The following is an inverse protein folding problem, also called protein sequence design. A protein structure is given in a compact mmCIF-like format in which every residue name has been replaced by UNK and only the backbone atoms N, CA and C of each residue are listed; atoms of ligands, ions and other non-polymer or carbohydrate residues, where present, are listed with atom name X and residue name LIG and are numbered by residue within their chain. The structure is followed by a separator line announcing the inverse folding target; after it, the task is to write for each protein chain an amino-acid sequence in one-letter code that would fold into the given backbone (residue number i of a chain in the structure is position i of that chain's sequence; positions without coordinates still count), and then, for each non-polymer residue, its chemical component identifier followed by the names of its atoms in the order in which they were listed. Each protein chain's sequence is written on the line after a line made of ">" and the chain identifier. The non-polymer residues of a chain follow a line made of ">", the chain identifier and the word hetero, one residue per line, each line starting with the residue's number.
data_IF_138113792566
#
_entry.id   IF_138113792566
#
_cell.length_a   1.000
_cell.length_b   1.000
_cell.length_c   1.000
_cell.angle_alpha   90.00
_cell.angle_beta   90.00
_cell.angle_gamma   90.00
#
_symmetry.space_group_name_H-M   'P 1'
#
loop_
_entity.id
_entity.type
_entity.pdbx_description
1 polymer ?
#
# COMPACT_ATOMS: atom_id res chain seq x y z
N UNK A 1 4.01 -22.80 -1.46
CA UNK A 1 3.41 -21.94 -2.12
C UNK A 1 3.22 -22.09 -3.53
N UNK A 2 2.61 -22.30 -4.00
CA UNK A 2 2.92 -22.49 -5.97
C UNK A 2 2.71 -20.88 -6.68
N UNK A 3 3.94 -21.19 -7.38
CA UNK A 3 3.91 -20.10 -8.58
C UNK A 3 3.40 -20.42 -10.05
N UNK A 4 2.81 -20.32 -10.85
CA UNK A 4 2.62 -20.78 -12.16
C UNK A 4 3.88 -20.63 -12.83
N UNK A 5 4.67 -20.92 -12.84
CA UNK A 5 5.77 -20.49 -13.93
C UNK A 5 5.98 -20.26 -15.12
N UNK A 6 4.80 -20.81 -15.92
CA UNK A 6 4.32 -21.01 -17.40
C UNK A 6 3.17 -19.92 -17.89
N UNK A 7 2.62 -18.66 -16.86
CA UNK A 7 2.06 -17.67 -17.07
C UNK A 7 3.22 -16.68 -17.20
N UNK A 8 2.83 -15.66 -18.10
CA UNK A 8 3.50 -14.42 -18.48
C UNK A 8 3.53 -13.17 -17.05
N UNK A 9 4.60 -13.53 -16.49
CA UNK A 9 4.47 -11.99 -14.92
C UNK A 9 3.83 -10.90 -15.94
N UNK A 10 3.03 -10.22 -15.12
CA UNK A 10 2.37 -8.88 -15.23
C UNK A 10 2.56 -8.18 -14.34
N UNK A 11 3.43 -7.04 -15.07
CA UNK A 11 3.73 -5.59 -13.92
C UNK A 11 2.98 -4.88 -13.92
N UNK A 12 2.97 -4.25 -12.64
CA UNK A 12 1.66 -3.39 -12.29
C UNK A 12 2.08 -1.90 -12.24
N UNK A 13 1.56 -0.77 -12.18
CA UNK A 13 2.06 0.44 -12.10
C UNK A 13 1.23 1.29 -10.59
N UNK A 14 2.35 1.54 -9.74
CA UNK A 14 1.77 1.95 -8.26
C UNK A 14 2.28 3.42 -8.15
N UNK A 15 1.31 4.17 -7.28
CA UNK A 15 1.17 4.99 -6.56
C UNK A 15 1.72 5.39 -5.35
N UNK A 16 2.87 6.02 -4.49
CA UNK A 16 3.40 5.96 -3.22
C UNK A 16 3.11 7.53 -2.84
N UNK A 17 1.98 7.32 -1.54
CA UNK A 17 1.73 8.53 -0.74
C UNK A 17 2.57 8.58 0.58
N UNK A 18 3.40 9.08 1.19
CA UNK A 18 4.16 9.31 2.39
C UNK A 18 2.90 10.06 3.21
N UNK A 19 2.83 9.90 3.68
CA UNK A 19 1.60 10.66 5.02
C UNK A 19 2.49 11.49 6.20
N UNK A 20 3.13 12.28 6.16
CA UNK A 20 3.91 13.01 7.60
C UNK A 20 4.20 14.81 7.36
N UNK A 21 4.28 15.12 9.04
CA UNK A 21 4.29 16.69 9.06
C UNK A 21 5.42 17.00 9.10
N UNK A 22 6.17 15.97 9.45
CA UNK A 22 8.14 16.28 9.69
C UNK A 22 8.74 15.72 8.59
N UNK A 23 8.48 14.98 7.51
CA UNK A 23 9.75 14.87 6.63
C UNK A 23 9.41 15.85 4.79
N UNK A 24 10.48 15.72 4.41
CA UNK A 24 10.32 16.06 2.98
C UNK A 24 10.54 14.33 1.93
N UNK A 25 10.78 14.62 1.07
CA UNK A 25 11.05 13.49 -0.53
C UNK A 25 12.04 12.95 0.12
N UNK A 26 13.36 13.98 0.19
CA UNK A 26 14.82 13.72 0.60
C UNK A 26 14.94 12.99 1.88
N UNK A 27 13.92 13.17 2.85
CA UNK A 27 14.25 12.61 4.43
C UNK A 27 12.77 11.70 3.94
N UNK A 28 12.24 10.97 3.52
CA UNK A 28 11.39 10.01 3.26
C UNK A 28 12.24 8.46 3.29
N UNK A 29 12.49 8.14 4.14
CA UNK A 29 13.16 6.64 3.51
C UNK A 29 12.07 5.52 4.33
N UNK A 30 10.97 5.33 3.92
CA UNK A 30 9.86 4.42 4.36
C UNK A 30 9.11 4.83 2.47
N UNK A 31 9.00 5.93 2.28
CA UNK A 31 9.10 5.85 0.37
C UNK A 31 9.59 5.43 -0.07
N UNK A 32 10.97 5.73 -0.15
CA UNK A 32 12.13 5.40 -0.54
C UNK A 32 12.45 4.14 -1.14
N UNK A 33 12.30 3.38 0.44
CA UNK A 33 12.07 1.78 0.41
C UNK A 33 11.28 1.00 -0.53
N UNK A 34 9.97 2.03 -0.15
CA UNK A 34 8.83 1.01 -1.36
C UNK A 34 9.12 1.25 -2.77
N UNK A 35 9.44 2.60 -3.19
CA UNK A 35 9.81 2.97 -4.78
C UNK A 35 11.30 1.54 -4.97
N UNK A 36 11.81 1.53 -4.08
CA UNK A 36 13.11 0.45 -4.15
C UNK A 36 12.81 -0.50 -4.72
N UNK A 37 11.76 -1.32 -3.65
CA UNK A 37 11.14 -2.68 -3.62
C UNK A 37 10.45 -2.83 -4.62
N UNK A 38 9.49 -1.80 -5.07
CA UNK A 38 8.63 -2.19 -6.13
C UNK A 38 9.80 -2.02 -8.06
N UNK A 39 10.34 -1.33 -8.02
CA UNK A 39 11.01 -0.87 -9.29
C UNK A 39 12.05 -2.61 -9.15
N UNK A 40 12.46 -3.18 -8.03
CA UNK A 40 13.50 -4.29 -7.65
C UNK A 40 12.26 -5.75 -8.65
N UNK A 41 11.00 -5.23 -8.28
CA UNK A 41 10.05 -6.62 -8.68
C UNK A 41 10.00 -6.25 -9.91
N UNK A 42 9.97 -5.15 -10.91
CA UNK A 42 9.63 -4.82 -12.34
C UNK A 42 8.70 -4.12 -12.17
N UNK A 43 7.83 -3.60 -11.07
CA UNK A 43 7.23 -2.86 -11.41
C UNK A 43 7.09 -1.52 -11.25
N UNK A 44 6.19 -0.37 -11.78
CA UNK A 44 6.47 0.99 -12.51
C UNK A 44 5.99 1.78 -11.17
N UNK A 45 6.67 2.64 -11.12
CA UNK A 45 6.56 3.56 -10.09
C UNK A 45 5.17 4.67 -11.13
N UNK A 46 3.77 4.73 -11.04
CA UNK A 46 2.90 5.87 -11.47
C UNK A 46 3.43 7.40 -10.67
N UNK A 47 3.37 7.46 -10.00
CA UNK A 47 3.68 9.12 -9.17
C UNK A 47 3.84 8.47 -7.88
N UNK A 48 4.87 9.30 -6.74
CA UNK A 48 5.49 9.72 -5.26
C UNK A 48 4.91 10.74 -5.31
N UNK A 49 4.42 10.62 -4.29
CA UNK A 49 3.66 12.36 -2.96
C UNK A 49 3.87 12.41 -1.71
N UNK A 50 4.22 13.34 -1.06
CA UNK A 50 4.04 13.93 0.24
C UNK A 50 3.37 14.57 0.94
N UNK A 51 2.25 13.92 1.72
CA UNK A 51 1.48 15.68 2.22
C UNK A 51 1.17 14.97 3.68
N UNK A 52 1.34 16.15 4.27
CA UNK A 52 1.00 16.46 5.63
C UNK A 52 -0.23 15.63 6.42
N UNK A 53 -0.16 14.93 7.90
CA UNK A 53 -1.53 14.39 7.96
C UNK A 53 -2.88 15.48 8.10
N UNK A 54 -3.44 15.48 7.06
CA UNK A 54 -4.59 15.66 6.89
C UNK A 54 -5.67 14.90 5.80
N UNK A 55 -6.73 14.67 6.33
CA UNK A 55 -7.84 13.81 6.06
C UNK A 55 -7.78 14.65 4.52
N UNK A 56 -8.06 15.74 4.41
CA UNK A 56 -8.70 16.28 2.88
C UNK A 56 -7.36 16.12 1.57
N UNK A 57 -6.26 16.54 2.16
CA UNK A 57 -4.90 16.35 1.17
C UNK A 57 -4.68 14.58 0.74
N UNK A 58 -5.04 13.91 2.03
CA UNK A 58 -5.09 12.67 1.64
C UNK A 58 -6.13 12.16 0.80
N UNK A 59 -7.36 12.19 0.37
CA UNK A 59 -8.59 12.23 0.10
C UNK A 59 -8.25 12.52 -1.58
N UNK A 60 -7.82 13.71 -1.53
CA UNK A 60 -7.37 14.48 -2.57
C UNK A 60 -6.61 13.89 -3.46
N UNK A 61 -5.11 13.67 -3.26
CA UNK A 61 -4.41 12.86 -3.81
C UNK A 61 -4.73 11.47 -3.92
N UNK A 62 -5.29 10.59 -3.11
CA UNK A 62 -5.95 9.71 -3.33
C UNK A 62 -7.01 9.20 -4.45
N UNK A 63 -8.11 10.06 -4.04
CA UNK A 63 -9.32 10.37 -4.96
C UNK A 63 -8.93 10.75 -6.57
N UNK A 64 -7.47 11.37 -6.88
CA UNK A 64 -7.26 11.93 -8.03
C UNK A 64 -6.33 10.31 -8.79
N UNK A 65 -6.07 9.69 -8.05
CA UNK A 65 -5.41 7.97 -8.33
C UNK A 65 -5.93 7.16 -8.88
N UNK A 66 -7.16 6.82 -7.78
CA UNK A 66 -8.37 6.64 -7.95
C UNK A 66 -9.10 6.34 -9.44
N UNK A 67 -9.39 7.68 -9.71
CA UNK A 67 -9.86 7.93 -10.76
C UNK A 67 -8.58 7.91 -12.19
N UNK A 68 -7.32 8.03 -11.85
CA UNK A 68 -6.81 7.87 -13.42
C UNK A 68 -6.10 6.21 -13.82
N UNK A 69 -6.67 6.14 -14.70
CA UNK A 69 -6.63 4.93 -15.21
C UNK A 69 -5.03 4.20 -15.35
N UNK A 70 -3.96 5.03 -15.03
CA UNK A 70 -2.68 4.42 -15.33
C UNK A 70 -2.20 3.79 -13.91
N UNK A 71 -3.04 4.52 -12.77
CA UNK A 71 -2.54 3.82 -11.35
C UNK A 71 -3.72 2.99 -10.74
N UNK A 72 -2.48 1.59 -10.63
CA UNK A 72 -3.72 0.24 -10.45
C UNK A 72 -2.96 -0.17 -9.02
N UNK A 73 -2.77 0.16 -8.43
CA UNK A 73 -2.38 -0.06 -6.85
C UNK A 73 -1.55 1.22 -6.03
N UNK A 74 -2.02 1.68 -5.37
CA UNK A 74 -1.68 2.86 -4.38
C UNK A 74 -1.01 1.94 -3.06
N UNK A 75 0.18 2.26 -2.27
CA UNK A 75 0.72 2.00 -1.37
C UNK A 75 0.85 3.67 -0.44
N UNK A 76 0.05 3.79 0.64
CA UNK A 76 0.81 5.31 1.43
C UNK A 76 1.14 4.28 2.88
N UNK A 77 2.10 5.40 3.23
CA UNK A 77 2.68 4.69 4.71
C UNK A 77 2.78 5.98 5.62
N UNK A 78 2.18 6.00 6.86
CA UNK A 78 2.06 7.13 7.87
C UNK A 78 0.93 7.35 8.34
N UNK A 79 0.56 8.00 9.30
CA UNK A 79 -0.75 8.44 9.63
C UNK A 79 -1.39 7.10 10.32
N UNK A 80 -0.98 5.88 10.50
CA UNK A 80 -2.10 4.97 11.09
C UNK A 80 -2.17 4.83 12.33
N UNK A 81 -1.21 5.28 13.17
CA UNK A 81 -1.42 5.28 15.32
C UNK A 81 -2.22 6.10 15.09
N UNK A 82 -2.33 6.11 16.86
CA UNK A 82 -3.52 6.97 17.84
C UNK A 82 -3.25 8.12 17.67
N UNK A 83 -2.63 8.81 17.48
CA UNK A 83 -1.74 10.57 17.86
C UNK A 83 -3.01 11.22 17.44
N UNK A 84 -3.70 12.40 17.92
CA UNK A 84 -4.58 13.45 17.45
C UNK A 84 -4.16 13.66 15.87
N UNK A 85 -2.71 13.56 15.27
CA UNK A 85 -2.19 13.57 13.99
C UNK A 85 -2.90 12.58 12.99
N UNK A 86 -2.96 11.10 13.64
CA UNK A 86 -2.96 10.37 12.54
C UNK A 86 -4.19 9.89 12.15
N UNK A 87 -4.51 10.45 10.81
CA UNK A 87 -6.09 10.05 10.04
C UNK A 87 -5.74 9.17 8.87
N UNK A 88 -5.15 8.34 8.72
CA UNK A 88 -4.95 8.11 7.59
C UNK A 88 -6.27 6.86 6.91
N UNK A 89 -6.43 6.25 8.66
CA UNK A 89 -7.83 5.11 8.10
C UNK A 89 -8.67 5.96 8.13
N UNK A 90 -9.23 7.13 8.82
CA UNK A 90 -10.46 8.05 8.78
C UNK A 90 -10.65 8.81 7.51
N UNK A 91 -9.21 9.19 6.52
CA UNK A 91 -9.26 9.36 5.50
C UNK A 91 -9.70 8.59 4.40
N UNK A 92 -9.42 7.18 4.65
CA UNK A 92 -9.03 6.75 3.01
C UNK A 92 -10.03 5.63 3.16
N UNK A 93 -10.11 4.86 4.72
CA UNK A 93 -11.59 3.82 4.41
C UNK A 93 -12.61 4.15 3.61
N UNK A 94 -13.47 5.80 4.33
CA UNK A 94 -14.34 5.90 3.20
C UNK A 94 -14.33 6.34 1.37
N UNK A 95 -13.25 5.79 1.20
CA UNK A 95 -13.17 5.62 -0.01
C UNK A 95 -13.48 4.28 -0.61
N UNK A 96 -13.05 3.07 0.29
CA UNK A 96 -13.16 1.45 -0.44
C UNK A 96 -14.70 1.51 -0.68
N UNK A 97 -14.18 0.77 -2.09
CA UNK A 97 -15.82 -0.07 -2.46
C UNK A 97 -16.11 -1.29 -1.71
N UNK A 98 -14.56 -1.66 -1.14
CA UNK A 98 -14.85 -3.40 -1.12
C UNK A 98 -13.36 -2.91 0.25
N UNK A 99 -13.53 -3.42 1.13
CA UNK A 99 -12.37 -3.57 2.31
C UNK A 99 -11.43 -4.99 2.31
N UNK A 100 -10.16 -5.00 2.66
CA UNK A 100 -9.70 -6.22 2.25
C UNK A 100 -9.11 -5.98 3.91
N UNK A 101 -9.61 -6.90 4.98
CA UNK A 101 -10.04 -6.87 6.23
C UNK A 101 -8.53 -7.80 6.43
N UNK A 102 -8.34 -9.08 5.96
CA UNK A 102 -7.51 -9.94 5.98
C UNK A 102 -5.84 -9.46 6.09
N UNK A 103 -5.86 -7.87 5.05
CA UNK A 103 -4.47 -7.28 5.42
C UNK A 103 -4.00 -6.81 6.35
N UNK A 104 -4.62 -6.10 6.75
CA UNK A 104 -4.65 -5.66 8.42
C UNK A 104 -4.72 -6.47 9.64
N UNK A 105 -5.44 -8.10 9.39
CA UNK A 105 -5.02 -9.18 10.18
C UNK A 105 -3.73 -9.84 9.93
N UNK A 106 -3.36 -10.04 8.32
CA UNK A 106 -2.07 -10.94 8.24
C UNK A 106 -0.90 -9.68 8.79
N UNK A 107 -0.83 -8.49 8.67
CA UNK A 107 -0.10 -7.33 8.94
C UNK A 107 0.52 -7.74 10.39
N UNK A 108 -0.97 -7.68 11.24
CA UNK A 108 -0.46 -7.68 12.54
C UNK A 108 0.03 -9.16 13.10
N UNK A 109 -0.76 -9.95 12.71
CA UNK A 109 0.36 -10.81 12.75
C UNK A 109 1.51 -11.48 12.63
N UNK A 110 2.65 -10.55 11.61
CA UNK A 110 4.12 -10.57 11.28
C UNK A 110 4.51 -9.75 12.51
N UNK A 111 3.74 -8.90 12.58
CA UNK A 111 4.22 -7.87 12.94
C UNK A 111 4.48 -7.88 15.01
N UNK A 112 3.82 -9.02 15.03
CA UNK A 112 3.81 -9.53 16.28
C UNK A 112 5.48 -10.14 16.88
N UNK A 113 5.75 -10.87 15.61
CA UNK A 113 7.22 -11.62 15.64
C UNK A 113 7.94 -10.57 15.85
N UNK A 114 7.90 -9.03 14.95
CA UNK A 114 9.25 -8.36 15.52
C UNK A 114 9.09 -7.13 16.34
N UNK A 115 7.76 -6.83 17.10
CA UNK A 115 7.91 -5.59 17.70
C UNK A 115 6.63 -6.15 19.32
N UNK A 116 6.02 -7.62 19.49
CA UNK A 116 5.47 -7.96 20.19
C UNK A 116 3.62 -7.21 19.91
N UNK A 117 3.45 -6.62 21.39
CA UNK A 117 1.75 -6.50 21.74
C UNK A 117 2.22 -5.08 21.51
N UNK A 118 2.70 -4.24 20.53
CA UNK A 118 3.00 -3.11 20.26
C UNK A 118 2.26 -2.83 18.84
N UNK A 119 2.13 -4.08 18.16
CA UNK A 119 1.41 -4.43 17.07
C UNK A 119 -0.14 -3.70 16.93
N UNK A 120 -0.49 -4.13 18.21
CA UNK A 120 -2.06 -3.58 18.71
C UNK A 120 -1.96 -1.69 18.03
N UNK A 121 -1.48 -1.45 18.52
CA UNK A 121 -1.68 0.16 18.34
C UNK A 121 -1.48 0.77 16.56
N UNK A 122 -1.25 -0.47 15.73
CA UNK A 122 -1.35 -0.63 14.21
C UNK A 122 -2.75 -0.53 13.64
N UNK A 123 -3.35 0.59 13.32
CA UNK A 123 -4.50 0.85 12.50
C UNK A 123 -4.11 0.27 10.77
N UNK A 124 -3.01 -0.17 10.27
CA UNK A 124 -2.78 -0.55 8.93
C UNK A 124 -4.44 -1.23 8.18
N UNK A 125 -4.81 -0.65 6.84
CA UNK A 125 -6.20 -1.41 6.44
C UNK A 125 -5.72 -1.66 4.46
N UNK A 126 -6.30 -2.08 4.30
CA UNK A 126 -6.55 -2.07 2.89
C UNK A 126 -7.77 -2.32 2.16
N UNK A 127 -7.78 -1.83 0.60
CA UNK A 127 -9.07 -1.62 0.42
C UNK A 127 -9.25 -2.11 -1.50
N UNK A 128 -10.00 -1.95 -1.90
CA UNK A 128 -10.25 -1.71 -3.61
C UNK A 128 -11.02 -0.58 -3.92
N UNK A 129 -10.66 -0.20 -4.65
CA UNK A 129 -11.70 1.06 -5.03
C UNK A 129 -11.34 1.71 -6.43
N UNK A 130 -12.32 1.39 -7.62
CA UNK A 130 -12.40 1.40 -8.77
C UNK A 130 -11.83 0.64 -9.72
N UNK A 131 -11.24 -0.86 -9.13
CA UNK A 131 -10.40 -1.39 -9.44
C UNK A 131 -8.84 -1.12 -9.23
N UNK A 132 -9.18 -0.29 -8.67
CA UNK A 132 -7.45 0.18 -7.81
C UNK A 132 -7.37 -0.46 -6.42
N UNK A 133 -5.99 -1.13 -6.23
CA UNK A 133 -6.10 -1.71 -4.78
C UNK A 133 -5.01 -1.02 -3.99
N UNK A 134 -5.46 -0.33 -2.79
CA UNK A 134 -4.91 0.27 -2.18
C UNK A 134 -4.06 -0.48 -0.34
N UNK A 135 -2.92 0.22 0.10
CA UNK A 135 -2.77 -0.55 1.35
C UNK A 135 -1.75 0.73 2.14
N UNK A 136 -2.42 1.09 3.44
CA UNK A 136 -2.35 2.24 3.92
C UNK A 136 -1.24 1.15 5.37
N UNK A 137 -0.25 1.19 5.22
CA UNK A 137 1.07 0.57 6.60
C UNK A 137 1.63 1.62 7.15
N UNK A 138 1.67 1.19 8.34
CA UNK A 138 2.46 2.42 9.37
C UNK A 138 3.50 2.95 8.96
N UNK A 139 4.06 4.34 9.27
CA UNK A 139 5.15 5.41 9.25
C UNK A 139 6.32 5.03 9.16
N UNK A 140 6.56 3.92 9.67
CA UNK A 140 8.04 3.49 9.30
C UNK A 140 9.02 2.49 8.93
N UNK A 141 9.82 2.72 8.31
CA UNK A 141 10.66 1.62 7.13
C UNK A 141 10.95 0.42 8.04
N UNK A 142 10.78 -0.33 9.22
CA UNK A 142 10.28 -1.62 9.32
C UNK A 142 8.91 -1.75 8.85
N UNK A 143 8.46 -1.55 9.19
CA UNK A 143 6.94 -1.95 9.19
C UNK A 143 6.17 -1.65 7.07
N UNK A 144 7.09 -0.38 6.54
CA UNK A 144 7.48 -0.66 5.23
C UNK A 144 7.68 -2.19 4.72
N UNK A 145 8.69 -2.49 5.71
CA UNK A 145 9.69 -3.83 4.83
C UNK A 145 8.81 -4.93 5.47
N UNK A 146 7.99 -5.28 6.16
CA UNK A 146 7.14 -6.23 7.03
C UNK A 146 6.06 -6.97 5.71
N UNK A 147 5.24 -4.94 5.63
CA UNK A 147 3.95 -5.41 4.71
C UNK A 147 4.04 -5.54 3.19
N UNK A 148 5.55 -5.02 2.77
CA UNK A 148 5.91 -5.71 1.34
C UNK A 148 6.53 -6.67 1.05
N UNK A 149 7.72 -7.09 2.05
CA UNK A 149 8.61 -8.71 1.80
C UNK A 149 7.03 -9.65 2.00
N UNK A 150 6.09 -9.34 3.37
CA UNK A 150 6.04 -10.22 4.38
C UNK A 150 3.97 -10.75 3.13
N UNK A 151 3.81 -9.58 2.51
CA UNK A 151 2.25 -9.82 1.81
C UNK A 151 2.23 -8.99 0.67
N UNK A 152 2.79 -7.73 0.60
CA UNK A 152 2.10 -7.01 -1.04
C UNK A 152 3.32 -7.44 -2.19
N UNK A 153 3.88 -7.88 -2.26
CA UNK A 153 5.40 -8.39 -2.76
C UNK A 153 4.60 -9.73 -3.38
N UNK A 154 3.71 -10.36 -2.83
CA UNK A 154 3.31 -11.71 -2.97
C UNK A 154 1.98 -11.62 -3.51
N UNK A 155 1.24 -10.70 -3.47
CA UNK A 155 -0.05 -10.57 -3.55
C UNK A 155 -0.18 -9.41 -5.04
N UNK A 156 1.26 -8.76 -5.28
CA UNK A 156 1.49 -8.19 -6.69
C UNK A 156 1.91 -8.85 -7.58
N UNK A 157 2.49 -9.88 -7.25
CA UNK A 157 2.92 -11.12 -8.25
C UNK A 157 1.38 -11.79 -9.13
N UNK A 158 1.64 -11.96 -10.06
CA UNK A 158 0.33 -12.42 -11.25
C UNK A 158 0.61 -13.96 -11.63
N UNK A 159 1.87 -14.29 -11.10
CA UNK A 159 2.20 -15.99 -10.91
C UNK A 159 1.90 -16.75 -9.45
N UNK A 160 1.35 -15.60 -8.40
CA UNK A 160 1.35 -16.26 -7.56
C UNK A 160 -0.12 -16.91 -7.18
N UNK A 161 -0.13 -18.44 -6.75
CA UNK A 161 -1.07 -19.05 -6.59
C UNK A 161 -1.83 -19.01 -4.79
N UNK A 162 -2.63 -19.41 -4.32
CA UNK A 162 -3.99 -19.71 -5.42
C UNK A 162 -4.60 -18.50 -6.22
N UNK A 163 -4.27 -16.97 -5.32
CA UNK A 163 -4.86 -15.66 -5.84
C UNK A 163 -3.85 -15.04 -5.29
N UNK A 164 -4.41 -13.61 -6.23
CA UNK A 164 -3.45 -12.39 -6.07
C UNK A 164 -4.50 -11.15 -6.57
N UNK A 165 -3.68 -10.07 -6.18
CA UNK A 165 -4.44 -9.11 -6.37
C UNK A 165 -4.61 -8.27 -7.51
N UNK A 166 -3.96 -8.47 -8.49
CA UNK A 166 -3.60 -8.42 -10.03
C UNK A 166 -4.04 -8.85 -10.94
N UNK A 167 -5.04 -9.63 -10.91
CA UNK A 167 -6.25 -9.76 -10.69
C UNK A 167 -7.40 -9.41 -11.12
N UNK A 168 -7.63 -8.87 -9.52
CA UNK A 168 -8.65 -7.71 -10.00
C UNK A 168 -8.30 -6.23 -9.94
N UNK A 169 -7.09 -5.96 -10.35
CA UNK A 169 -6.79 -3.98 -10.90
C UNK A 169 -6.88 -4.20 -12.29
N UNK A 170 -7.44 -3.03 -12.57
CA UNK A 170 -7.35 -2.57 -13.88
C UNK A 170 -6.27 -2.86 -14.83
N UNK A 171 -7.32 -3.35 -15.78
CA UNK A 171 -6.51 -4.20 -17.12
C UNK A 171 -6.05 -3.11 -18.64
N UNK A 172 -4.80 -2.78 -18.65
CA UNK A 172 -5.33 -1.70 -20.17
C UNK A 172 -6.07 -2.05 -20.93
N UNK A 173 -6.87 -1.61 -21.26
CA UNK A 173 -8.36 -1.75 -22.71
C UNK A 173 -7.01 -1.42 -23.77
N UNK A 174 -7.00 -2.93 -24.14
CA UNK A 174 -6.17 -3.43 -25.64
C UNK A 174 -6.74 -2.70 -26.70
#
# INVERSE_FOLDING_TARGET
>A
MAHDASAPRRFVKIAILTVSDTRSLDTDTSGSFLQQALEEEGHHLADRKLVIDDIYQMRAVVSTWIADPEVEVIITTGGTGFTGRDSTPEALSPLFDKHIEGFGELFRQLSYDEIGTSTVQSRCLAGLSNNTAIFCVPGSTGACKTAWNGIIRQQLDSTFQPCNFVQHVRRKSQ
#
